data_IF_974387066629
#
_entry.id   IF_974387066629
#
_cell.length_a   1.000
_cell.length_b   1.000
_cell.length_c   1.000
_cell.angle_alpha   90.00
_cell.angle_beta   90.00
_cell.angle_gamma   90.00
#
_symmetry.space_group_name_H-M   'P 1'
#
loop_
_entity.id
_entity.type
_entity.pdbx_description
1 polymer ?
#
# COMPACT_ATOMS: atom_id res chain seq x y z
N UNK A 1 7.03 19.08 -6.09
CA UNK A 1 8.33 18.54 -5.45
C UNK A 1 8.74 16.91 -5.71
N UNK A 2 9.46 16.88 -6.97
CA UNK A 2 9.42 15.40 -7.56
C UNK A 2 11.23 14.98 -6.85
N UNK A 3 11.59 14.59 -5.41
CA UNK A 3 12.52 14.79 -4.78
C UNK A 3 13.14 13.68 -4.09
N UNK A 4 12.17 12.34 -4.20
CA UNK A 4 12.65 11.14 -3.36
C UNK A 4 12.93 10.08 -4.74
N UNK A 5 13.77 9.42 -4.17
CA UNK A 5 14.25 8.27 -4.69
C UNK A 5 15.13 7.82 -6.67
N UNK A 6 16.13 7.76 -6.15
CA UNK A 6 16.99 7.57 -7.45
C UNK A 6 16.64 6.27 -7.65
N UNK A 7 15.96 5.83 -8.77
CA UNK A 7 14.99 4.90 -9.40
C UNK A 7 13.56 4.61 -9.04
N UNK A 8 12.76 5.65 -8.33
CA UNK A 8 11.38 5.53 -8.09
C UNK A 8 11.70 4.78 -6.84
N UNK A 9 11.91 4.20 -5.91
CA UNK A 9 11.64 3.09 -4.82
C UNK A 9 11.39 3.59 -3.97
N UNK A 10 10.42 3.35 -3.29
CA UNK A 10 9.86 4.00 -1.50
C UNK A 10 10.17 3.11 -0.83
N UNK A 11 10.90 3.84 0.07
CA UNK A 11 12.07 3.25 1.34
C UNK A 11 10.99 3.81 2.67
N UNK A 12 10.18 4.77 2.52
CA UNK A 12 10.18 5.56 3.77
C UNK A 12 8.69 4.87 4.65
N UNK A 13 8.83 4.75 5.69
CA UNK A 13 7.53 3.82 6.22
C UNK A 13 6.35 4.92 6.55
N UNK A 14 6.83 5.72 6.58
CA UNK A 14 5.42 7.05 6.63
C UNK A 14 4.75 7.00 5.60
N UNK A 15 5.56 7.00 4.24
CA UNK A 15 4.97 7.34 3.33
C UNK A 15 4.02 5.58 2.64
N UNK A 16 4.88 4.76 2.77
CA UNK A 16 4.00 3.36 2.86
C UNK A 16 2.78 3.22 3.88
N UNK A 17 2.53 4.28 5.13
CA UNK A 17 1.17 3.79 5.97
C UNK A 17 0.18 4.54 5.33
N UNK A 18 1.05 6.01 4.50
CA UNK A 18 -0.05 6.47 4.12
C UNK A 18 -0.90 6.54 2.74
N UNK A 19 -0.06 5.64 2.19
CA UNK A 19 -1.05 4.83 0.88
C UNK A 19 -1.44 3.62 1.08
N UNK A 20 -1.17 2.86 2.39
CA UNK A 20 -1.79 1.91 2.87
C UNK A 20 -3.21 2.37 3.80
N UNK A 21 -3.29 3.37 4.47
CA UNK A 21 -4.43 4.10 4.89
C UNK A 21 -5.43 4.56 3.56
N UNK A 22 -4.77 5.33 3.07
CA UNK A 22 -5.92 5.99 1.34
C UNK A 22 -6.21 4.88 0.81
N UNK A 23 -6.26 3.71 0.57
CA UNK A 23 -6.47 2.67 -0.42
C UNK A 23 -7.42 1.93 0.76
N UNK A 24 -7.14 1.92 2.25
CA UNK A 24 -8.35 1.13 2.77
C UNK A 24 -9.72 1.93 2.59
N UNK A 25 -9.20 3.76 2.77
CA UNK A 25 -10.16 4.56 3.05
C UNK A 25 -11.30 4.38 1.47
N UNK A 26 -10.10 4.45 0.10
CA UNK A 26 -10.71 3.86 -1.36
C UNK A 26 -11.78 2.68 -1.20
N UNK A 27 -11.30 2.29 -0.44
CA UNK A 27 -12.05 0.23 -0.55
C UNK A 27 -13.19 0.21 0.46
N UNK A 28 -12.97 1.08 1.62
CA UNK A 28 -14.28 1.46 2.33
C UNK A 28 -15.26 2.07 1.79
N UNK A 29 -15.05 3.52 0.65
CA UNK A 29 -16.15 3.92 0.35
C UNK A 29 -16.42 3.17 -1.11
N UNK A 30 -16.39 2.42 -1.23
CA UNK A 30 -16.68 1.33 -2.43
C UNK A 30 -17.46 0.30 -2.15
N UNK A 31 -17.82 0.02 -0.48
CA UNK A 31 -18.92 -0.88 0.56
C UNK A 31 -18.37 -1.72 0.77
N UNK A 32 -16.88 -2.21 0.53
CA UNK A 32 -16.14 -3.22 1.22
C UNK A 32 -16.02 -2.74 2.67
N UNK A 33 -15.87 -4.54 3.34
CA UNK A 33 -15.86 -4.38 4.52
C UNK A 33 -15.10 -5.49 5.06
N UNK A 34 -13.94 -5.77 6.24
CA UNK A 34 -13.44 -6.46 6.72
C UNK A 34 -11.84 -6.62 6.06
N UNK A 35 -11.85 -5.20 5.97
CA UNK A 35 -10.75 -4.88 5.19
C UNK A 35 -8.97 -4.98 6.32
N UNK A 36 -8.09 -5.81 5.25
CA UNK A 36 -7.00 -6.03 6.17
C UNK A 36 -5.95 -5.11 4.95
N UNK A 37 -4.73 -5.08 5.38
CA UNK A 37 -3.42 -5.03 4.52
C UNK A 37 -2.12 -5.32 5.54
N UNK A 38 -1.27 -6.16 4.64
CA UNK A 38 -0.47 -6.69 5.32
C UNK A 38 1.08 -6.55 3.94
N UNK A 39 1.78 -6.77 4.58
CA UNK A 39 3.36 -6.38 3.66
C UNK A 39 3.28 -8.05 3.26
N UNK A 40 3.84 -7.82 1.57
CA UNK A 40 4.49 -8.92 0.79
C UNK A 40 5.46 -9.79 1.35
N UNK A 41 5.50 -11.17 1.54
CA UNK A 41 6.67 -11.59 2.05
C UNK A 41 7.89 -11.62 0.96
N UNK A 42 7.64 -11.31 -0.17
CA UNK A 42 8.62 -11.60 -1.20
C UNK A 42 8.78 -9.78 -1.93
N UNK A 43 9.94 -8.82 -2.01
CA UNK A 43 9.98 -8.08 -2.18
C UNK A 43 9.77 -7.41 -3.75
N UNK A 44 9.70 -6.73 -4.34
CA UNK A 44 9.00 -6.20 -5.62
C UNK A 44 10.38 -6.13 -6.53
N UNK A 45 10.30 -6.25 -8.45
CA UNK A 45 11.12 -6.61 -8.65
C UNK A 45 12.46 -5.80 -8.52
N UNK A 46 11.90 -3.94 -8.56
CA UNK A 46 12.99 -2.91 -8.03
C UNK A 46 13.88 -2.70 -6.95
N UNK A 47 12.68 -4.25 -6.08
CA UNK A 47 13.37 -3.41 -4.33
C UNK A 47 12.06 -2.59 -3.52
N UNK A 48 10.80 -2.63 -4.42
CA UNK A 48 9.70 -1.88 -3.04
C UNK A 48 9.44 -3.07 -2.62
N UNK A 49 8.76 -2.68 -0.94
CA UNK A 49 8.32 -3.31 -0.59
C UNK A 49 6.56 -3.17 -0.83
N UNK A 50 6.11 -4.04 -1.19
CA UNK A 50 4.79 -4.37 -1.94
C UNK A 50 3.54 -4.45 -0.63
N UNK A 51 2.38 -4.50 -0.44
CA UNK A 51 1.36 -4.65 0.11
C UNK A 51 0.28 -5.17 -0.50
N UNK A 52 -0.60 -6.34 0.39
CA UNK A 52 -1.83 -7.20 0.07
C UNK A 52 -2.58 -6.09 0.35
N UNK A 53 -4.15 -5.98 0.01
CA UNK A 53 -5.10 -5.70 0.44
C UNK A 53 -6.44 -6.73 0.43
N UNK A 54 -6.68 -7.28 1.39
CA UNK A 54 -7.92 -8.07 1.67
C UNK A 54 -9.50 -7.39 2.56
N UNK A 55 -10.20 -7.64 0.86
CA UNK A 55 -11.56 -7.42 1.77
C UNK A 55 -12.77 -7.70 1.01
N UNK A 56 -13.94 -7.83 2.15
CA UNK A 56 -15.23 -8.51 1.63
C UNK A 56 -15.74 -7.68 1.02
N UNK A 57 -17.05 -8.12 0.13
CA UNK A 57 -17.39 -7.13 -0.66
C UNK A 57 -19.23 -8.00 -0.68
N UNK A 58 -19.67 -7.48 -0.34
CA UNK A 58 -21.08 -8.44 -0.42
C UNK A 58 -21.75 -8.86 -1.63
#
# INVERSE_FOLDING_TARGET
ERKHNKKGIIRDAAVHREICDDIAAFAASLGCTEIEIFPSPISGGDGNIEFFLGARRG
#
